data_IF_369069007281
#
_entry.id   IF_369069007281
#
_cell.length_a   1.000
_cell.length_b   1.000
_cell.length_c   1.000
_cell.angle_alpha   90.00
_cell.angle_beta   90.00
_cell.angle_gamma   90.00
#
_symmetry.space_group_name_H-M   'P 1'
#
loop_
_entity.id
_entity.type
_entity.pdbx_description
1 polymer ?
#
# COMPACT_ATOMS: atom_id res chain seq x y z
N UNK A 1 -16.34 -0.63 -58.43
CA UNK A 1 -18.04 -0.65 -58.27
C UNK A 1 -17.72 -2.41 -57.20
N UNK A 2 -17.33 -3.48 -57.44
CA UNK A 2 -17.47 -4.66 -57.57
C UNK A 2 -16.59 -4.92 -55.49
N UNK A 3 -15.79 -4.05 -55.49
CA UNK A 3 -15.09 -4.30 -54.25
C UNK A 3 -15.63 -3.80 -53.10
N UNK A 4 -16.13 -2.89 -53.38
CA UNK A 4 -17.07 -2.14 -52.13
C UNK A 4 -18.11 -3.11 -51.86
N UNK A 5 -19.02 -4.09 -52.68
CA UNK A 5 -20.02 -4.75 -52.81
C UNK A 5 -19.44 -6.62 -51.74
N UNK A 6 -18.26 -6.48 -51.96
CA UNK A 6 -17.60 -7.50 -51.72
C UNK A 6 -17.49 -7.76 -50.13
N UNK A 7 -17.02 -6.12 -49.79
CA UNK A 7 -16.92 -6.22 -48.50
C UNK A 7 -18.11 -5.90 -47.61
N UNK A 8 -18.95 -5.83 -48.29
CA UNK A 8 -20.49 -5.20 -47.38
C UNK A 8 -20.92 -6.70 -47.19
N UNK A 9 -20.84 -7.68 -48.45
CA UNK A 9 -21.48 -8.63 -48.34
C UNK A 9 -20.68 -9.63 -47.13
N UNK A 10 -19.13 -9.72 -47.14
CA UNK A 10 -18.51 -10.15 -46.06
C UNK A 10 -18.50 -9.63 -44.82
N UNK A 11 -18.74 -8.35 -44.81
CA UNK A 11 -19.63 -8.14 -43.15
C UNK A 11 -21.08 -8.29 -42.80
N UNK A 12 -21.65 -8.33 -43.59
CA UNK A 12 -23.22 -9.36 -43.36
C UNK A 12 -23.01 -10.63 -43.14
N UNK A 13 -22.14 -11.13 -43.78
CA UNK A 13 -22.06 -13.02 -43.49
C UNK A 13 -21.28 -13.31 -42.46
N UNK A 14 -20.30 -12.40 -41.97
CA UNK A 14 -19.85 -12.90 -40.67
C UNK A 14 -20.52 -12.19 -39.88
N UNK A 15 -21.51 -11.19 -39.65
CA UNK A 15 -22.48 -10.37 -38.57
C UNK A 15 -23.80 -11.71 -38.57
N UNK A 16 -23.98 -12.46 -39.64
CA UNK A 16 -24.92 -13.48 -39.51
C UNK A 16 -24.31 -14.65 -39.06
N UNK A 17 -22.76 -15.05 -39.41
CA UNK A 17 -22.78 -16.46 -38.60
C UNK A 17 -22.44 -16.00 -36.72
N UNK A 18 -21.76 -14.55 -36.71
CA UNK A 18 -21.61 -14.20 -35.08
C UNK A 18 -23.22 -14.52 -34.64
N UNK A 19 -24.25 -14.10 -35.34
CA UNK A 19 -25.20 -13.99 -34.05
C UNK A 19 -25.79 -15.28 -34.05
N UNK A 20 -25.80 -16.29 -35.42
CA UNK A 20 -26.33 -18.03 -35.25
C UNK A 20 -25.26 -18.58 -34.37
N UNK A 21 -23.74 -18.02 -33.34
CA UNK A 21 -22.98 -18.89 -33.00
C UNK A 21 -23.68 -18.13 -31.75
N UNK A 22 -23.70 -16.88 -31.46
CA UNK A 22 -24.42 -16.61 -29.77
C UNK A 22 -25.50 -16.89 -29.40
N UNK A 23 -26.28 -17.71 -30.51
CA UNK A 23 -27.45 -18.11 -30.64
C UNK A 23 -27.83 -19.38 -30.14
N UNK A 24 -26.67 -20.24 -30.64
CA UNK A 24 -26.29 -21.25 -30.35
C UNK A 24 -25.74 -21.68 -28.59
N UNK A 25 -24.76 -20.51 -28.76
CA UNK A 25 -24.07 -20.81 -27.21
C UNK A 25 -25.43 -20.29 -26.28
N UNK A 26 -25.85 -19.52 -26.51
CA UNK A 26 -27.16 -19.34 -25.18
C UNK A 26 -28.11 -20.19 -25.43
N UNK A 27 -28.09 -21.51 -26.27
CA UNK A 27 -28.98 -22.57 -26.25
C UNK A 27 -28.15 -23.38 -25.44
N UNK A 28 -26.84 -23.60 -25.57
CA UNK A 28 -26.66 -24.57 -24.71
C UNK A 28 -26.11 -24.44 -23.12
N UNK A 29 -26.87 -25.40 -22.21
CA UNK A 29 -27.08 -25.02 -20.55
C UNK A 29 -25.42 -25.15 -20.32
N UNK A 30 -24.83 -26.18 -21.11
CA UNK A 30 -23.40 -26.10 -20.48
C UNK A 30 -22.32 -24.61 -20.52
N UNK A 31 -22.98 -24.26 -21.54
CA UNK A 31 -21.64 -23.13 -21.61
C UNK A 31 -22.39 -21.78 -20.92
N UNK A 32 -23.82 -21.60 -20.38
CA UNK A 32 -24.66 -20.74 -19.77
C UNK A 32 -23.94 -20.82 -18.61
N UNK A 33 -24.04 -22.09 -18.02
CA UNK A 33 -24.30 -22.61 -16.37
C UNK A 33 -22.44 -21.89 -16.33
N UNK A 34 -21.56 -22.53 -17.34
CA UNK A 34 -20.22 -22.16 -16.98
C UNK A 34 -19.80 -20.90 -16.78
N UNK A 35 -20.62 -19.80 -18.15
CA UNK A 35 -20.30 -18.70 -17.91
C UNK A 35 -20.99 -18.01 -16.93
N UNK A 36 -21.99 -18.27 -16.57
CA UNK A 36 -22.70 -17.47 -15.24
C UNK A 36 -22.08 -18.28 -13.90
N UNK A 37 -21.61 -19.39 -13.75
CA UNK A 37 -20.65 -19.85 -12.73
C UNK A 37 -20.06 -19.18 -12.52
N UNK A 38 -19.14 -19.02 -13.52
CA UNK A 38 -18.21 -18.73 -13.90
C UNK A 38 -18.02 -17.31 -12.89
N UNK A 39 -18.58 -16.07 -13.95
CA UNK A 39 -18.82 -14.93 -13.41
C UNK A 39 -19.30 -14.67 -12.11
N UNK A 40 -20.47 -15.00 -11.35
CA UNK A 40 -20.55 -15.01 -10.53
C UNK A 40 -19.74 -15.32 -9.28
N UNK A 41 -19.39 -16.73 -9.17
CA UNK A 41 -18.67 -17.58 -8.67
C UNK A 41 -17.24 -16.82 -8.03
N UNK A 42 -16.42 -16.11 -9.23
CA UNK A 42 -15.20 -15.87 -9.21
C UNK A 42 -14.99 -14.24 -8.25
N UNK A 43 -16.07 -13.37 -8.37
CA UNK A 43 -16.10 -12.34 -7.63
C UNK A 43 -16.03 -12.67 -6.10
N UNK A 44 -17.10 -13.34 -5.80
CA UNK A 44 -17.19 -13.59 -4.86
C UNK A 44 -16.44 -14.71 -4.29
N UNK A 45 -15.59 -15.78 -4.63
CA UNK A 45 -14.54 -16.46 -4.21
C UNK A 45 -13.35 -15.49 -3.93
N UNK A 46 -12.99 -14.17 -4.84
CA UNK A 46 -12.34 -13.80 -4.84
C UNK A 46 -12.14 -12.56 -3.35
N UNK A 47 -13.27 -12.22 -3.44
CA UNK A 47 -13.98 -11.74 -2.09
C UNK A 47 -13.40 -12.21 -0.48
N UNK A 48 -14.22 -13.55 -0.76
CA UNK A 48 -14.18 -14.36 0.45
C UNK A 48 -12.11 -14.55 0.76
N UNK A 49 -11.43 -14.98 -0.31
CA UNK A 49 -10.00 -15.34 -0.41
C UNK A 49 -9.36 -13.97 -0.13
N UNK A 50 -9.66 -12.70 -0.03
CA UNK A 50 -8.73 -11.39 -0.17
C UNK A 50 -9.25 -10.80 0.88
N UNK A 51 -10.58 -11.32 1.20
CA UNK A 51 -11.65 -10.37 2.47
C UNK A 51 -10.48 -11.01 3.95
N UNK A 52 -9.75 -12.03 3.92
CA UNK A 52 -9.33 -12.04 5.13
C UNK A 52 -7.92 -11.96 5.19
N UNK A 53 -7.12 -11.19 4.12
CA UNK A 53 -5.82 -10.46 3.93
C UNK A 53 -5.66 -8.99 4.25
N UNK A 54 -6.59 -8.83 5.32
CA UNK A 54 -5.85 -6.88 5.90
C UNK A 54 -5.34 -8.19 6.58
N UNK A 55 -3.79 -7.81 6.76
CA UNK A 55 -2.76 -7.72 7.59
C UNK A 55 -3.23 -7.22 8.77
N UNK A 56 -3.47 -7.55 10.30
CA UNK A 56 -3.32 -6.80 11.22
C UNK A 56 -2.56 -7.20 12.30
N UNK A 57 -1.81 -6.28 12.83
CA UNK A 57 -0.53 -6.70 13.67
C UNK A 57 0.33 -7.22 13.03
N UNK A 58 1.29 -6.23 12.35
CA UNK A 58 2.11 -6.25 11.32
C UNK A 58 3.46 -5.96 12.24
N UNK A 59 4.36 -6.84 12.41
CA UNK A 59 5.21 -6.70 13.88
C UNK A 59 6.15 -5.65 13.10
N UNK A 60 6.19 -4.82 14.08
CA UNK A 60 7.35 -3.50 13.76
C UNK A 60 8.34 -3.15 14.90
N UNK A 61 9.78 -3.02 14.49
CA UNK A 61 10.73 -2.50 15.95
C UNK A 61 11.02 -1.33 15.69
N UNK A 62 11.27 -0.37 16.65
CA UNK A 62 11.36 1.01 16.95
C UNK A 62 12.87 1.55 17.02
N UNK A 63 13.85 2.04 16.05
CA UNK A 63 14.69 2.55 16.73
C UNK A 63 14.64 4.28 16.68
N UNK A 64 14.99 4.23 18.07
CA UNK A 64 14.42 5.71 18.50
C UNK A 64 16.04 7.11 18.97
N UNK A 65 16.69 7.23 18.10
CA UNK A 65 18.24 7.86 18.17
C UNK A 65 17.58 8.98 19.55
N UNK A 66 16.41 9.71 19.02
CA UNK A 66 16.04 11.25 19.52
C UNK A 66 15.66 11.30 20.57
N UNK A 67 15.01 10.07 21.29
CA UNK A 67 14.09 9.71 22.63
C UNK A 67 13.57 10.95 22.88
N UNK A 68 12.76 11.88 22.07
CA UNK A 68 11.91 12.69 22.60
C UNK A 68 10.78 12.03 22.70
N UNK A 69 9.40 13.47 23.94
CA UNK A 69 8.10 13.14 23.92
C UNK A 69 7.33 13.11 22.23
N UNK A 70 7.86 13.89 21.70
CA UNK A 70 7.22 13.65 20.04
C UNK A 70 8.26 12.20 19.21
N UNK A 71 8.53 11.49 19.54
CA UNK A 71 8.74 10.50 19.16
C UNK A 71 7.81 9.81 19.38
N UNK A 72 8.38 9.43 21.43
CA UNK A 72 7.09 8.82 21.93
C UNK A 72 5.84 8.57 21.51
N UNK A 73 4.94 10.06 21.70
CA UNK A 73 3.34 9.85 21.24
C UNK A 73 3.58 9.59 19.90
N UNK A 74 4.34 9.88 18.86
CA UNK A 74 4.64 9.04 17.40
C UNK A 74 4.47 7.52 17.42
N UNK A 75 5.24 6.88 18.20
CA UNK A 75 5.22 5.57 18.43
C UNK A 75 3.91 4.94 19.37
N UNK A 76 3.39 5.64 20.28
CA UNK A 76 2.10 5.48 20.70
C UNK A 76 1.07 5.26 19.82
N UNK A 77 0.76 6.61 18.78
CA UNK A 77 0.13 6.46 17.69
C UNK A 77 -0.41 5.37 17.11
N UNK A 78 1.12 4.80 16.44
CA UNK A 78 1.32 3.91 15.55
C UNK A 78 1.11 2.29 16.14
N UNK A 79 1.46 2.28 17.38
CA UNK A 79 0.99 0.56 18.02
C UNK A 79 -0.89 1.21 18.47
N UNK A 80 -1.10 2.07 18.44
CA UNK A 80 -2.76 2.26 18.67
C UNK A 80 -3.69 2.16 16.86
N UNK A 81 -3.24 1.75 15.80
CA UNK A 81 -3.45 1.74 14.81
C UNK A 81 -3.63 -0.36 14.70
N UNK A 82 -4.54 -0.50 13.93
CA UNK A 82 -5.24 -1.76 14.02
C UNK A 82 -3.73 -2.81 12.97
N UNK A 83 -3.39 -1.91 11.60
CA UNK A 83 -2.43 -2.62 10.98
C UNK A 83 -0.94 -3.37 11.52
N UNK A 84 -0.69 -2.06 12.61
CA UNK A 84 0.95 -2.47 13.45
C UNK A 84 0.79 -2.50 14.76
N UNK A 85 1.94 -3.17 15.00
CA UNK A 85 2.28 -3.88 16.40
C UNK A 85 3.44 -3.29 16.71
N UNK A 86 3.97 -2.32 17.54
CA UNK A 86 5.21 -2.20 18.21
C UNK A 86 5.98 -2.92 18.93
N UNK A 87 6.84 -3.86 18.91
CA UNK A 87 7.26 -5.23 19.63
C UNK A 87 8.33 -4.89 20.27
N UNK A 88 9.28 -3.60 19.80
CA UNK A 88 10.22 -3.61 21.13
C UNK A 88 10.47 -2.15 20.87
N UNK A 89 11.90 -1.68 21.17
CA UNK A 89 12.57 -0.53 21.00
C UNK A 89 14.13 -0.90 20.92
N UNK A 90 15.00 -0.75 19.73
CA UNK A 90 15.95 -1.31 19.82
C UNK A 90 17.05 -0.21 19.77
N UNK A 91 18.30 0.00 20.51
CA UNK A 91 19.44 1.13 20.44
C UNK A 91 19.87 1.14 19.38
N UNK A 92 19.85 0.11 18.50
CA UNK A 92 20.91 -0.14 17.40
C UNK A 92 19.98 -0.45 16.55
N UNK A 93 20.31 0.23 15.15
CA UNK A 93 20.62 -0.68 13.67
C UNK A 93 20.65 -1.86 13.32
N UNK A 94 21.39 -2.27 14.07
CA UNK A 94 21.97 -3.16 13.66
C UNK A 94 21.29 -4.66 14.21
N UNK A 95 20.98 -4.57 15.32
CA UNK A 95 20.10 -5.76 16.17
C UNK A 95 18.71 -5.08 15.59
N UNK A 96 18.34 -4.21 15.08
CA UNK A 96 17.20 -4.26 14.70
C UNK A 96 16.89 -5.21 13.23
N UNK A 97 18.21 -4.91 12.66
CA UNK A 97 17.79 -6.08 10.80
C UNK A 97 18.35 -6.88 11.15
N UNK A 98 19.01 -7.93 12.55
CA UNK A 98 18.97 -9.06 13.02
C UNK A 98 18.07 -9.61 12.78
N UNK A 99 17.00 -9.04 13.51
CA UNK A 99 15.45 -9.05 14.18
C UNK A 99 14.31 -9.55 12.65
N UNK A 100 14.71 -8.20 12.33
CA UNK A 100 14.21 -8.69 10.02
C UNK A 100 14.34 -9.09 9.52
N UNK A 101 15.74 -10.24 9.54
CA UNK A 101 16.70 -11.07 8.81
C UNK A 101 15.90 -12.59 10.02
N UNK A 102 15.89 -12.84 10.77
CA UNK A 102 15.31 -13.44 11.64
C UNK A 102 13.61 -13.76 11.35
N UNK A 103 13.05 -12.98 10.86
CA UNK A 103 11.62 -12.78 10.59
C UNK A 103 10.89 -12.52 11.72
N UNK A 104 11.37 -11.97 12.78
CA UNK A 104 11.02 -11.48 14.19
C UNK A 104 9.86 -10.44 13.46
N UNK A 105 10.17 -9.46 13.02
CA UNK A 105 9.59 -8.16 12.87
C UNK A 105 9.67 -8.04 11.18
N UNK A 106 8.64 -7.24 10.54
CA UNK A 106 8.54 -7.13 9.19
C UNK A 106 8.70 -5.61 8.43
N UNK A 107 8.71 -4.66 10.04
CA UNK A 107 9.79 -3.79 9.36
C UNK A 107 10.69 -2.67 10.11
N UNK A 108 11.20 -1.82 10.51
CA UNK A 108 11.63 -0.69 11.25
C UNK A 108 11.25 0.47 11.40
N UNK A 109 10.71 0.95 12.15
CA UNK A 109 11.16 2.51 12.32
C UNK A 109 11.90 3.36 12.57
N UNK A 110 12.71 4.09 12.07
CA UNK A 110 13.94 4.74 12.64
C UNK A 110 13.62 6.64 12.57
N UNK A 111 13.39 6.76 13.40
CA UNK A 111 13.96 8.62 14.17
C UNK A 111 15.54 8.90 14.22
N UNK A 112 15.76 9.47 13.65
CA UNK A 112 17.11 10.40 13.67
C UNK A 112 17.20 11.18 15.10
N UNK A 113 18.23 11.55 15.50
CA UNK A 113 18.77 12.18 16.58
C UNK A 113 17.39 13.87 16.26
N UNK A 114 18.11 14.24 15.20
CA UNK A 114 17.66 16.00 14.87
C UNK A 114 16.05 15.79 14.56
N UNK A 115 15.44 15.15 14.84
CA UNK A 115 13.81 14.68 14.43
C UNK A 115 13.21 15.76 15.06
N UNK A 116 13.31 15.96 16.13
CA UNK A 116 12.29 16.69 16.89
C UNK A 116 13.11 18.15 16.44
N UNK A 117 14.01 18.43 16.91
CA UNK A 117 14.92 19.63 16.72
C UNK A 117 14.19 20.26 15.22
N UNK A 118 14.21 19.64 13.54
CA UNK A 118 13.98 19.94 12.97
C UNK A 118 12.12 20.11 12.64
N UNK A 119 11.53 18.80 12.88
CA UNK A 119 9.99 19.48 13.19
C UNK A 119 9.23 20.32 13.82
N UNK A 120 9.91 21.14 14.85
CA UNK A 120 9.72 21.99 15.52
C UNK A 120 10.19 23.71 15.14
N UNK A 121 12.12 23.01 14.55
CA UNK A 121 12.21 24.44 14.04
C UNK A 121 11.72 25.12 12.98
N UNK A 122 10.85 24.26 12.49
CA UNK A 122 10.18 25.13 10.84
C UNK A 122 11.28 24.54 9.76
N UNK A 123 12.00 23.11 9.91
CA UNK A 123 12.76 22.03 8.57
C UNK A 123 11.42 21.12 9.07
N UNK A 124 11.79 19.99 8.22
CA UNK A 124 11.11 18.96 7.03
C UNK A 124 11.62 18.03 8.94
N UNK A 125 11.17 17.40 9.98
CA UNK A 125 11.86 16.26 10.24
C UNK A 125 11.30 14.99 9.60
N UNK A 126 12.40 13.98 9.40
CA UNK A 126 12.30 13.03 8.72
C UNK A 126 12.31 11.63 9.41
N UNK A 127 11.25 10.56 9.35
CA UNK A 127 11.04 9.53 9.75
C UNK A 127 11.29 8.29 8.52
N UNK A 128 12.07 7.46 8.60
CA UNK A 128 12.87 6.69 8.08
C UNK A 128 12.31 4.74 8.37
N UNK A 129 11.21 3.94 7.09
CA UNK A 129 10.49 2.75 6.90
C UNK A 129 11.32 2.05 6.37
N UNK A 130 11.90 0.91 6.59
CA UNK A 130 12.54 0.06 5.85
C UNK A 130 11.56 -0.69 6.27
N UNK A 131 11.32 -1.85 5.53
CA UNK A 131 10.32 -2.56 4.94
C UNK A 131 11.25 -3.77 4.24
N UNK A 132 10.41 -4.93 4.38
CA UNK A 132 10.49 -6.22 3.71
C UNK A 132 9.48 -6.10 2.92
N UNK A 133 9.78 -6.29 1.43
CA UNK A 133 9.11 -6.28 0.71
C UNK A 133 8.36 -7.48 -0.26
N UNK A 134 8.88 -8.51 0.15
CA UNK A 134 8.37 -9.82 0.45
C UNK A 134 7.29 -10.50 0.55
N UNK A 135 6.35 -9.62 1.31
CA UNK A 135 5.28 -9.25 1.42
C UNK A 135 4.21 -8.44 1.12
N UNK A 136 4.04 -7.84 -0.03
CA UNK A 136 3.37 -6.79 -0.50
C UNK A 136 2.52 -6.30 0.25
N UNK A 137 1.66 -6.83 0.74
CA UNK A 137 0.51 -7.01 1.94
C UNK A 137 0.64 -6.01 2.68
N UNK A 138 1.84 -6.64 3.69
CA UNK A 138 2.67 -6.10 5.39
C UNK A 138 2.65 -5.03 5.10
N UNK A 139 3.92 -4.60 3.63
CA UNK A 139 4.39 -3.73 3.70
C UNK A 139 3.06 -2.36 3.39
N UNK A 140 2.18 -2.65 2.51
CA UNK A 140 0.92 -1.36 2.17
C UNK A 140 0.54 -1.19 3.52
N UNK A 141 0.60 -1.95 4.73
CA UNK A 141 -0.09 -1.66 5.84
C UNK A 141 0.35 -1.20 7.24
N UNK A 142 1.77 -1.00 6.68
CA UNK A 142 2.67 -0.49 7.27
C UNK A 142 2.94 0.69 7.25
N UNK A 143 2.95 1.15 5.88
CA UNK A 143 2.94 2.72 5.11
C UNK A 143 1.57 3.35 5.30
N UNK A 144 0.30 2.74 5.14
CA UNK A 144 -0.94 3.22 5.37
C UNK A 144 -0.55 3.99 6.75
N UNK A 145 -0.92 2.58 8.01
CA UNK A 145 -0.49 3.02 9.15
C UNK A 145 0.69 4.33 9.18
N UNK A 146 2.17 3.98 9.03
CA UNK A 146 2.58 5.36 9.39
C UNK A 146 2.17 6.72 8.65
N UNK A 147 1.69 6.77 7.60
CA UNK A 147 1.14 7.77 6.87
C UNK A 147 -0.14 8.27 7.68
N UNK A 148 -0.54 8.22 8.26
CA UNK A 148 -2.19 8.27 8.76
C UNK A 148 -1.78 8.76 9.93
N UNK A 149 -0.87 8.08 10.76
CA UNK A 149 0.26 8.53 12.04
C UNK A 149 0.57 10.18 12.04
N UNK A 150 1.51 9.63 10.76
CA UNK A 150 2.40 11.48 10.47
C UNK A 150 1.51 12.95 10.12
N UNK A 151 0.11 12.22 9.42
CA UNK A 151 -0.65 13.34 9.13
C UNK A 151 -1.56 13.61 10.49
N UNK A 152 -1.62 12.92 11.43
CA UNK A 152 -2.47 13.20 12.34
C UNK A 152 -1.11 13.72 13.79
N UNK A 153 -0.15 13.57 13.62
CA UNK A 153 0.90 14.02 14.11
C UNK A 153 1.17 15.83 13.56
N UNK A 154 1.44 15.90 12.90
CA UNK A 154 1.47 16.78 11.33
C UNK A 154 0.42 17.93 11.71
N UNK A 155 -0.80 17.28 11.85
CA UNK A 155 -2.14 18.17 12.23
C UNK A 155 -2.05 19.06 13.72
N UNK A 156 -1.73 18.35 14.61
CA UNK A 156 -1.34 18.07 16.15
C UNK A 156 -0.57 19.62 16.37
N UNK A 157 0.86 19.45 15.66
CA UNK A 157 1.99 19.88 15.93
C UNK A 157 1.75 21.41 14.91
N UNK A 158 0.55 21.38 13.83
CA UNK A 158 0.14 22.64 13.20
C UNK A 158 -0.56 23.23 14.24
N UNK A 159 -1.60 22.60 14.52
CA UNK A 159 -2.72 23.49 15.39
C UNK A 159 -1.88 24.20 16.55
N UNK A 160 -0.90 23.44 17.04
CA UNK A 160 -0.02 23.95 18.33
C UNK A 160 0.57 25.05 18.14
N UNK A 161 1.58 24.99 16.54
CA UNK A 161 1.98 26.35 16.18
C UNK A 161 0.93 27.51 16.23
N UNK A 162 -0.47 27.57 15.26
CA UNK A 162 -1.57 28.50 14.85
C UNK A 162 -1.66 28.91 16.56
N UNK A 163 -1.88 28.14 17.40
CA UNK A 163 -2.44 28.72 18.59
C UNK A 163 -1.40 29.86 19.62
N UNK A 164 -0.04 30.00 18.81
CA UNK A 164 1.08 30.41 19.31
C UNK A 164 1.24 31.80 18.09
N UNK A 165 1.05 31.26 17.15
CA UNK A 165 0.81 32.32 16.59
C UNK A 165 0.07 33.33 16.09
N UNK A 166 -1.37 33.63 16.08
CA UNK A 166 -2.19 34.37 15.78
C UNK A 166 -1.42 35.27 14.42
N UNK A 167 -1.65 34.86 13.45
CA UNK A 167 -1.14 36.22 12.28
C UNK A 167 -0.36 35.56 10.78
N UNK A 168 0.04 34.61 10.54
CA UNK A 168 -0.03 34.33 9.03
C UNK A 168 0.28 33.04 8.56
N UNK A 169 -0.97 32.69 8.09
CA UNK A 169 -1.15 31.71 7.10
C UNK A 169 0.30 30.96 6.09
N UNK A 170 1.69 30.86 6.45
CA UNK A 170 2.53 30.40 4.98
C UNK A 170 1.75 28.93 4.81
N UNK A 171 1.66 28.97 3.57
CA UNK A 171 1.48 27.38 2.85
C UNK A 171 2.51 26.73 2.75
N UNK A 172 3.32 26.24 3.87
CA UNK A 172 4.45 25.23 3.44
C UNK A 172 4.06 23.94 2.70
N UNK A 173 4.23 24.38 1.56
CA UNK A 173 3.99 22.85 0.21
C UNK A 173 4.64 21.76 0.72
N UNK A 174 5.06 21.58 2.23
CA UNK A 174 5.54 20.20 2.16
C UNK A 174 5.28 20.06 4.09
N UNK A 175 4.65 19.07 4.38
CA UNK A 175 4.27 18.51 5.70
C UNK A 175 5.85 18.25 6.68
N UNK A 176 5.25 18.65 7.68
CA UNK A 176 6.50 19.34 8.92
C UNK A 176 7.25 17.78 8.85
N UNK A 177 6.67 16.38 8.76
CA UNK A 177 7.70 15.48 9.15
C UNK A 177 7.66 14.62 7.44
N UNK A 178 8.17 14.12 6.91
CA UNK A 178 9.37 13.61 5.93
C UNK A 178 8.96 11.89 6.10
N UNK A 179 8.56 11.22 5.76
CA UNK A 179 8.32 9.62 5.58
C UNK A 179 9.32 9.63 3.95
N UNK A 180 10.76 8.59 4.48
CA UNK A 180 11.46 8.34 3.63
C UNK A 180 11.46 7.08 3.55
N UNK A 181 10.69 6.54 2.49
CA UNK A 181 10.63 4.90 2.03
C UNK A 181 11.82 4.25 1.69
N UNK A 182 12.83 3.39 2.36
CA UNK A 182 13.50 2.01 1.80
C UNK A 182 12.91 1.20 1.66
N UNK A 183 12.81 0.27 0.89
CA UNK A 183 12.51 -0.87 0.22
C UNK A 183 13.39 -1.62 0.01
N UNK A 184 13.41 -2.83 1.23
CA UNK A 184 14.79 -4.06 1.32
C UNK A 184 13.64 -5.42 0.38
N UNK A 185 14.60 -5.17 -1.06
CA UNK A 185 14.22 -6.15 -1.37
C UNK A 185 14.02 -6.58 -2.88
N UNK A 186 12.55 -5.51 -2.94
CA UNK A 186 12.69 -5.24 -4.65
C UNK A 186 12.46 -3.82 -4.87
N UNK A 187 13.72 -2.99 -5.71
CA UNK A 187 14.13 -1.78 -5.90
C UNK A 187 13.05 -1.52 -6.84
N UNK A 188 12.52 -2.24 -7.65
CA UNK A 188 11.41 -1.30 -8.86
C UNK A 188 10.19 -0.76 -8.13
N UNK A 189 10.05 -1.33 -7.08
CA UNK A 189 8.60 -1.14 -6.29
C UNK A 189 7.36 -0.80 -7.42
N UNK A 190 7.30 -1.40 -8.45
CA UNK A 190 6.63 -2.53 -9.56
C UNK A 190 5.40 -3.16 -9.43
N UNK A 191 4.36 -3.11 -9.80
CA UNK A 191 2.85 -3.96 -9.28
C UNK A 191 3.04 -4.96 -10.50
N UNK A 192 4.13 -4.61 -11.70
CA UNK A 192 4.01 -5.42 -12.81
C UNK A 192 5.33 -6.46 -12.30
N UNK A 193 6.42 -6.01 -11.60
CA UNK A 193 7.11 -7.13 -10.85
C UNK A 193 6.59 -8.56 -10.47
N UNK A 194 6.02 -8.17 -8.87
CA UNK A 194 5.29 -8.89 -8.80
C UNK A 194 4.50 -9.89 -9.37
N UNK A 195 3.37 -9.25 -10.00
CA UNK A 195 2.40 -10.09 -10.97
C UNK A 195 2.76 -10.60 -11.96
N UNK A 196 3.73 -10.30 -12.47
CA UNK A 196 4.48 -10.98 -14.36
C UNK A 196 4.61 -12.28 -13.95
N UNK A 197 5.40 -12.70 -12.93
CA UNK A 197 5.63 -14.35 -12.56
C UNK A 197 4.70 -15.09 -12.27
N UNK A 198 3.65 -14.32 -11.75
CA UNK A 198 2.30 -14.95 -11.53
C UNK A 198 1.37 -15.37 -12.65
N UNK A 199 2.03 -14.62 -13.42
CA UNK A 199 0.95 -14.97 -14.78
C UNK A 199 1.70 -15.45 -15.73
N UNK A 200 3.04 -15.52 -15.38
CA UNK A 200 3.80 -16.43 -16.31
C UNK A 200 3.70 -17.89 -16.10
N UNK A 201 3.37 -18.31 -15.13
CA UNK A 201 3.33 -19.76 -14.22
C UNK A 201 1.62 -20.68 -14.39
N UNK A 202 1.10 -19.60 -14.77
CA UNK A 202 -0.25 -20.21 -15.33
C UNK A 202 -0.30 -20.53 -16.70
#
# INVERSE_FOLDING_TARGET
>A
MSIFRNIINWTIDVFRVWKRELNLAFHDQAVIIFFLVLCATYPVLYSLIYNTEVAHDVKVVVVDDNRSHLTRDFVRQLDATPEVCVMDYVSNMQDARRLMNEHECYGIVYFPANFTREALGGGQGRVSLYADMGVLMRYKQMLSALTNVQMNVCSQLQNAKIGIVSGTVAEADGGIIENRQVALGNVSMGIASAVLPCILVL
#
